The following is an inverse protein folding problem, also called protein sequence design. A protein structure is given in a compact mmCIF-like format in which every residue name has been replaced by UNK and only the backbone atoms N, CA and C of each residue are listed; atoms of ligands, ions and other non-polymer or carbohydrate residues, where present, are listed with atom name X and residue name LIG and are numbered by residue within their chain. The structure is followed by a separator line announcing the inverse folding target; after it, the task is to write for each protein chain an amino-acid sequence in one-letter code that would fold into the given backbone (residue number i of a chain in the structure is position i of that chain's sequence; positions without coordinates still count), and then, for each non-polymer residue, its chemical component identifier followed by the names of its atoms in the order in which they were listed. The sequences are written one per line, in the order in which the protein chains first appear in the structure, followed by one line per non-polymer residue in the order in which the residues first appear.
data_IF_091338310687
#
_entry.id   IF_091338310687
#
_cell.length_a   1.000
_cell.length_b   1.000
_cell.length_c   1.000
_cell.angle_alpha   90.00
_cell.angle_beta   90.00
_cell.angle_gamma   90.00
#
_symmetry.space_group_name_H-M   'P 1'
#
loop_
_entity.id
_entity.type
_entity.pdbx_description
1 polymer ?
#
# COMPACT_ATOMS: atom_id res chain seq x y z
N UNK A 1 -23.01 1.76 0.35
CA UNK A 1 -22.55 3.16 0.05
C UNK A 1 -22.66 3.94 -1.59
N UNK A 2 -23.18 4.99 -1.82
CA UNK A 2 -23.84 5.45 -2.75
C UNK A 2 -22.74 6.02 -4.36
N UNK A 3 -22.05 5.69 -4.22
CA UNK A 3 -20.44 5.91 -5.63
C UNK A 3 -20.18 5.34 -5.91
N UNK A 4 -20.75 4.01 -6.97
CA UNK A 4 -19.95 3.09 -7.39
C UNK A 4 -18.84 2.72 -7.74
N UNK A 5 -18.00 3.19 -6.55
CA UNK A 5 -16.28 3.07 -6.20
C UNK A 5 -16.08 1.51 -5.97
N UNK A 6 -15.40 0.88 -6.12
CA UNK A 6 -15.17 -0.67 -6.08
C UNK A 6 -14.71 -0.54 -3.74
N UNK A 7 -15.30 -1.13 -3.42
CA UNK A 7 -14.45 -1.33 -1.90
C UNK A 7 -12.97 -1.50 -1.60
N UNK A 8 -12.58 -2.30 -2.89
CA UNK A 8 -11.03 -2.91 -2.54
C UNK A 8 -10.24 -1.83 -3.11
N UNK A 9 -10.81 -0.52 -4.15
CA UNK A 9 -10.08 0.24 -4.09
C UNK A 9 -10.41 1.06 -3.41
N UNK A 10 -11.49 1.46 -2.42
CA UNK A 10 -11.54 2.45 -1.29
C UNK A 10 -10.76 1.66 -0.16
N UNK A 11 -10.62 0.57 -0.23
CA UNK A 11 -9.72 0.03 1.12
C UNK A 11 -8.12 -0.04 0.29
N UNK A 12 -7.46 -0.38 -0.71
CA UNK A 12 -6.42 -0.40 -1.00
C UNK A 12 -6.02 1.01 -1.57
N UNK A 13 -6.05 1.88 -1.57
CA UNK A 13 -5.65 3.31 -2.71
C UNK A 13 -6.32 4.66 -1.34
N UNK A 14 -7.89 4.76 -0.96
CA UNK A 14 -7.97 5.89 -0.68
C UNK A 14 -7.58 5.90 0.77
N UNK A 15 -7.43 4.61 1.80
CA UNK A 15 -7.52 4.33 3.22
C UNK A 15 -5.84 4.70 3.43
N UNK A 16 -5.07 3.73 2.51
CA UNK A 16 -3.50 4.21 2.73
C UNK A 16 -3.17 5.78 2.78
N UNK A 17 -3.59 6.48 1.45
CA UNK A 17 -3.55 7.68 1.49
C UNK A 17 -3.70 8.82 2.77
N UNK A 18 -4.82 8.62 2.99
CA UNK A 18 -5.12 9.01 4.43
C UNK A 18 -4.79 8.98 5.48
N UNK A 19 -4.14 8.04 5.40
CA UNK A 19 -3.42 7.05 6.47
C UNK A 19 -2.05 7.69 6.80
N UNK A 20 -1.42 7.42 5.49
CA UNK A 20 0.31 8.46 5.54
C UNK A 20 0.28 9.47 4.74
N UNK A 21 -1.24 10.26 4.91
CA UNK A 21 -0.91 11.81 4.61
C UNK A 21 0.79 12.56 5.61
N UNK A 22 0.68 12.16 6.71
CA UNK A 22 1.13 12.95 7.48
C UNK A 22 2.83 12.94 7.29
N UNK A 23 3.16 11.50 6.61
CA UNK A 23 4.03 11.00 6.53
C UNK A 23 4.61 12.08 5.29
N UNK A 24 3.90 11.84 4.21
CA UNK A 24 3.75 12.13 3.03
C UNK A 24 4.44 13.87 3.21
N UNK A 25 3.35 14.40 3.99
CA UNK A 25 3.56 16.06 4.49
C UNK A 25 5.23 16.21 4.92
N UNK A 26 5.69 14.93 5.57
CA UNK A 26 7.20 15.19 6.58
C UNK A 26 7.95 14.85 5.74
N UNK A 27 7.75 13.96 4.73
CA UNK A 27 8.68 13.91 3.68
C UNK A 27 9.05 14.95 2.20
N UNK A 28 7.94 15.92 2.43
CA UNK A 28 8.28 16.71 1.58
C UNK A 28 9.41 18.20 2.06
N UNK A 29 9.00 18.17 3.16
CA UNK A 29 9.40 18.86 4.21
C UNK A 29 11.42 18.63 4.05
N UNK A 30 11.48 17.24 4.34
CA UNK A 30 12.64 16.58 4.67
C UNK A 30 13.09 16.73 2.92
N UNK A 31 12.50 16.65 2.10
CA UNK A 31 13.18 16.62 0.43
C UNK A 31 13.82 17.71 0.26
N UNK A 32 13.88 18.84 0.97
CA UNK A 32 14.32 20.29 0.91
C UNK A 32 15.64 20.25 1.60
N UNK A 33 16.57 19.02 2.31
CA UNK A 33 17.40 18.67 2.71
C UNK A 33 18.53 17.82 2.16
N UNK A 34 18.32 17.28 0.95
CA UNK A 34 18.43 16.34 -0.21
C UNK A 34 18.82 14.76 0.53
N UNK A 35 18.19 14.49 1.32
CA UNK A 35 18.52 13.41 2.18
C UNK A 35 17.44 12.16 2.05
N UNK A 36 17.37 11.87 0.42
CA UNK A 36 16.81 10.65 -0.04
C UNK A 36 16.94 9.48 0.71
N UNK A 37 17.68 8.78 1.09
CA UNK A 37 17.82 7.64 1.72
C UNK A 37 17.29 7.77 3.01
N UNK A 38 16.84 8.77 3.67
CA UNK A 38 15.94 8.94 5.02
C UNK A 38 14.74 8.68 4.62
N UNK A 39 14.39 9.17 3.58
CA UNK A 39 13.18 8.97 3.07
C UNK A 39 12.35 7.85 2.98
N UNK A 40 13.23 7.09 1.94
CA UNK A 40 13.25 5.58 1.56
C UNK A 40 13.08 4.71 3.13
N UNK A 41 13.87 4.81 3.96
CA UNK A 41 13.88 3.98 5.34
C UNK A 41 12.55 4.78 6.40
N UNK A 42 12.22 5.95 6.44
CA UNK A 42 10.94 5.88 6.73
C UNK A 42 9.63 5.45 6.17
N UNK A 43 9.88 5.93 4.92
CA UNK A 43 8.80 5.05 4.09
C UNK A 43 8.18 3.34 4.45
N UNK A 44 9.48 2.65 4.33
CA UNK A 44 9.65 0.99 4.32
C UNK A 44 9.26 0.81 6.01
N UNK A 45 10.06 1.90 7.02
CA UNK A 45 9.70 1.43 8.47
C UNK A 45 8.12 1.36 8.50
N UNK A 46 7.70 2.50 8.12
CA UNK A 46 6.08 2.58 8.34
C UNK A 46 5.20 1.67 7.46
N UNK A 47 5.30 1.85 6.23
CA UNK A 47 4.88 0.14 5.64
C UNK A 47 5.01 -1.68 6.55
N UNK A 48 6.56 -1.35 6.64
CA UNK A 48 6.58 -2.72 7.79
C UNK A 48 5.72 -2.52 9.34
N UNK A 49 6.07 -1.68 10.04
CA UNK A 49 5.19 -1.76 11.16
C UNK A 49 3.25 -1.26 10.62
N UNK A 50 2.94 -0.95 9.98
CA UNK A 50 1.24 -1.25 9.35
C UNK A 50 1.19 -2.48 9.33
N UNK A 51 2.50 -3.37 8.49
CA UNK A 51 2.33 -4.91 8.57
C UNK A 51 2.32 -5.61 9.26
N UNK A 52 3.39 -5.87 9.97
CA UNK A 52 3.75 -6.42 10.98
C UNK A 52 3.03 -5.96 12.87
N UNK A 53 2.25 -4.95 12.84
CA UNK A 53 1.70 -4.38 14.02
C UNK A 53 0.22 -4.63 13.63
N UNK A 54 -0.02 -3.37 12.33
CA UNK A 54 -1.68 -3.20 12.57
C UNK A 54 -2.73 -4.05 11.69
N UNK A 55 -2.27 -5.06 10.92
CA UNK A 55 -2.20 -5.99 10.45
C UNK A 55 -3.27 -7.23 11.75
N UNK A 56 -1.89 -7.90 12.19
CA UNK A 56 -2.55 -8.63 12.61
C UNK A 56 -3.01 -8.51 14.11
N UNK A 57 -2.81 -6.98 14.38
CA UNK A 57 -3.87 -6.23 15.55
C UNK A 57 -5.37 -6.09 15.32
N UNK A 58 -5.49 -5.95 13.75
CA UNK A 58 -6.82 -5.91 13.12
C UNK A 58 -7.77 -6.95 12.97
N UNK A 59 -6.77 -8.13 12.72
CA UNK A 59 -7.25 -9.33 12.75
C UNK A 59 -7.75 -9.99 14.30
N UNK A 60 -6.96 -9.88 15.60
CA UNK A 60 -6.73 -10.06 17.02
C UNK A 60 -8.29 -9.02 17.39
N UNK A 61 -8.86 -8.36 17.04
CA UNK A 61 -9.66 -7.00 16.99
C UNK A 61 -10.86 -7.66 16.80
N UNK A 62 -10.97 -8.24 14.99
CA UNK A 62 -11.88 -8.89 14.71
C UNK A 62 -12.97 -10.01 15.40
N UNK A 63 -11.62 -10.78 16.01
CA UNK A 63 -11.73 -12.00 16.36
C UNK A 63 -12.45 -11.99 17.96
N UNK A 64 -12.44 -10.88 18.70
CA UNK A 64 -12.40 -10.02 20.14
C UNK A 64 -13.91 -9.22 19.93
N UNK A 65 -14.46 -8.48 18.59
CA UNK A 65 -15.47 -8.19 18.32
C UNK A 65 -16.46 -9.23 17.23
N UNK A 66 -16.07 -10.57 17.39
CA UNK A 66 -17.18 -11.91 16.53
C UNK A 66 -17.31 -11.39 14.84
N UNK A 67 -16.25 -11.04 14.91
CA UNK A 67 -16.34 -10.16 12.77
C UNK A 67 -14.74 -11.18 12.33
N UNK A 68 -15.36 -12.28 11.55
CA UNK A 68 -14.81 -13.04 11.50
C UNK A 68 -13.69 -12.79 10.21
N UNK A 69 -12.53 -12.05 10.08
CA UNK A 69 -11.80 -11.43 9.85
C UNK A 69 -10.21 -12.53 9.54
N UNK A 70 -9.73 -12.72 8.48
CA UNK A 70 -8.86 -13.90 8.54
C UNK A 70 -7.35 -12.57 7.23
N UNK A 71 -6.86 -13.36 7.24
CA UNK A 71 -5.58 -12.78 6.24
C UNK A 71 -5.50 -13.01 5.34
N UNK A 72 -6.98 -14.33 4.92
CA UNK A 72 -7.23 -14.77 3.11
C UNK A 72 -7.27 -13.81 2.48
N UNK A 73 -6.70 -12.90 1.84
CA UNK A 73 -6.98 -12.05 0.22
C UNK A 73 -7.22 -13.04 -0.65
N UNK A 74 -7.65 -12.62 -1.60
CA UNK A 74 -7.84 -12.90 -2.46
C UNK A 74 -6.55 -13.40 -3.87
N UNK A 75 -7.08 -14.39 -4.52
CA UNK A 75 -5.16 -14.65 -5.13
C UNK A 75 -5.17 -13.17 -6.12
N UNK A 76 -5.86 -12.78 -6.84
CA UNK A 76 -5.03 -11.17 -7.23
C UNK A 76 -4.58 -10.28 -6.46
N UNK A 77 -5.21 -10.35 -5.19
CA UNK A 77 -4.62 -9.22 -4.42
C UNK A 77 -3.40 -9.62 -3.27
N UNK A 78 -3.14 -11.00 -3.12
CA UNK A 78 -2.26 -11.51 -2.54
C UNK A 78 -0.91 -11.36 -4.18
N UNK A 79 -1.52 -11.82 -5.55
CA UNK A 79 -0.17 -11.80 -6.46
C UNK A 79 -0.34 -10.42 -6.95
N UNK A 80 -0.73 -8.83 -6.62
CA UNK A 80 -0.45 -7.47 -7.11
C UNK A 80 0.58 -7.11 -5.48
N UNK A 81 0.14 -7.96 -4.42
CA UNK A 81 1.20 -7.21 -2.92
C UNK A 81 2.05 -7.93 -3.68
N UNK A 82 2.09 -9.56 -3.85
CA UNK A 82 3.57 -9.77 -4.11
C UNK A 82 4.84 -9.11 -5.10
N UNK A 83 3.97 -9.02 -6.36
CA UNK A 83 4.43 -8.47 -7.22
C UNK A 83 5.14 -6.65 -7.03
N UNK A 84 4.23 -6.58 -6.33
CA UNK A 84 4.80 -4.75 -5.66
C UNK A 84 5.99 -5.21 -4.80
N UNK A 85 6.32 -5.50 -3.78
CA UNK A 85 6.84 -6.31 -3.04
C UNK A 85 8.08 -6.45 -3.68
N UNK A 86 8.28 -7.50 -4.91
CA UNK A 86 9.39 -7.86 -5.55
C UNK A 86 10.04 -6.53 -6.35
N UNK A 87 9.15 -5.89 -7.02
CA UNK A 87 9.63 -4.57 -7.91
C UNK A 87 10.65 -3.77 -6.69
N UNK A 88 9.48 -3.15 -5.70
CA UNK A 88 10.05 -2.49 -4.70
C UNK A 88 11.67 -2.80 -3.71
N UNK A 89 11.52 -4.13 -3.63
CA UNK A 89 13.11 -5.03 -3.46
C UNK A 89 14.11 -4.51 -4.44
N UNK A 90 13.54 -5.10 -5.48
CA UNK A 90 14.32 -4.51 -6.88
C UNK A 90 15.48 -3.42 -7.18
N UNK A 91 14.20 -2.51 -7.10
CA UNK A 91 14.65 -0.70 -7.09
C UNK A 91 15.24 -0.55 -6.04
N UNK A 92 14.98 -0.60 -4.74
CA UNK A 92 15.77 -0.55 -3.39
C UNK A 92 16.89 -1.35 -3.31
N UNK A 93 17.58 -2.01 -3.82
CA UNK A 93 18.61 -2.98 -3.59
C UNK A 93 19.85 -2.04 -4.33
N UNK A 94 19.13 -1.21 -5.06
CA UNK A 94 20.52 -0.67 -6.09
C UNK A 94 20.67 0.77 -5.54
N UNK A 95 21.81 1.08 -4.66
CA UNK A 95 22.33 2.42 -3.87
C UNK A 95 22.20 3.64 -4.31
N UNK A 96 21.76 3.82 -5.71
CA UNK A 96 21.60 5.02 -6.04
C UNK A 96 20.00 5.10 -6.35
N UNK A 97 19.58 6.55 -5.75
CA UNK A 97 18.37 6.78 -6.11
C UNK A 97 18.53 7.67 -7.05
N UNK A 98 17.57 7.34 -8.30
CA UNK A 98 17.85 8.40 -8.90
C UNK A 98 16.11 8.83 -9.57
N UNK A 99 15.93 9.96 -10.33
CA UNK A 99 14.26 10.27 -10.58
C UNK A 99 13.80 9.44 -11.40
N UNK A 100 14.89 8.85 -12.24
CA UNK A 100 13.60 7.49 -13.30
C UNK A 100 13.36 6.72 -12.67
N UNK A 101 14.13 6.23 -11.52
CA UNK A 101 13.68 4.95 -10.69
C UNK A 101 12.12 5.08 -9.98
N UNK A 102 12.23 6.65 -9.16
CA UNK A 102 10.94 7.17 -8.66
C UNK A 102 9.98 7.81 -9.33
N UNK A 103 9.91 7.86 -11.01
CA UNK A 103 8.92 7.40 -12.19
C UNK A 103 8.87 6.42 -12.26
N UNK A 104 9.37 5.04 -12.21
CA UNK A 104 9.60 4.01 -12.61
C UNK A 104 8.34 3.73 -11.53
N UNK A 105 8.05 3.53 -10.02
CA UNK A 105 7.35 3.32 -8.84
C UNK A 105 6.08 4.37 -8.81
N UNK A 106 6.41 5.36 -9.72
CA UNK A 106 4.90 6.17 -9.59
C UNK A 106 4.25 5.44 -10.79
N UNK A 107 4.59 4.72 -11.91
CA UNK A 107 3.67 4.34 -13.18
C UNK A 107 3.36 2.80 -12.76
N UNK A 108 3.88 2.22 -11.82
CA UNK A 108 3.57 1.30 -10.98
C UNK A 108 2.55 1.39 -10.45
N UNK A 109 2.29 2.45 -9.39
CA UNK A 109 1.74 2.68 -8.96
C UNK A 109 0.28 2.64 -9.28
N UNK A 110 0.30 3.90 -10.62
CA UNK A 110 -0.73 4.23 -11.43
C UNK A 110 -1.10 2.87 -12.19
N UNK A 111 -0.13 1.69 -12.68
CA UNK A 111 -0.78 0.93 -13.47
C UNK A 111 -1.87 0.22 -12.05
N UNK A 112 -1.33 -0.36 -10.71
CA UNK A 112 -1.80 -1.19 -10.03
C UNK A 112 -3.31 -0.43 -9.63
N UNK A 113 -3.43 0.93 -9.38
CA UNK A 113 -4.35 1.51 -9.12
C UNK A 113 -5.73 1.70 -10.01
N UNK A 114 -5.29 1.56 -11.75
CA UNK A 114 -6.02 1.14 -12.48
C UNK A 114 -7.11 0.06 -12.62
N UNK A 115 -5.20 -1.07 -12.12
CA UNK A 115 -5.82 -2.31 -12.11
C UNK A 115 -7.17 -2.43 -10.89
N UNK A 116 -7.18 -2.23 -9.87
CA UNK A 116 -7.97 -2.15 -8.82
C UNK A 116 -9.03 -1.15 -9.23
N UNK A 117 -8.90 -0.10 -9.84
CA UNK A 117 -10.70 0.20 -10.22
C UNK A 117 -11.19 -0.47 -11.22
N UNK A 118 -10.85 -1.07 -12.40
CA UNK A 118 -11.38 -1.86 -13.42
C UNK A 118 -12.04 -2.95 -12.88
N UNK A 119 -11.14 -3.24 -11.68
CA UNK A 119 -11.52 -5.21 -11.26
C UNK A 119 -13.29 -4.74 -11.16
N UNK A 120 -14.15 -5.90 -11.54
CA UNK A 120 -15.21 -6.00 -11.22
C UNK A 120 -15.15 -6.63 -9.60
N UNK A 121 -16.05 -5.86 -9.15
CA UNK A 121 -16.45 -6.76 -7.54
C UNK A 121 -17.44 -7.92 -7.65
N UNK A 122 -17.30 -8.84 -7.78
CA UNK A 122 -17.88 -10.30 -7.57
C UNK A 122 -18.65 -9.72 -5.80
N UNK A 123 -19.64 -8.82 -5.55
CA UNK A 123 -20.01 -8.90 -4.04
C UNK A 123 -20.55 -10.07 -3.72
N UNK A 124 -20.00 -11.08 -2.86
CA UNK A 124 -21.01 -12.23 -2.21
C UNK A 124 -22.08 -13.21 -3.38
N UNK A 125 -20.67 -13.94 -3.57
CA UNK A 125 -21.85 -15.47 -4.14
C UNK A 125 -20.87 -16.14 -3.03
N UNK A 126 -20.97 -16.60 -1.96
CA UNK A 126 -21.45 -17.99 -1.01
C UNK A 126 -21.72 -17.83 0.27
#
# INVERSE_FOLDING_TARGET
MAWGIPVSFMSVVIVPIAGNAGEHVCATVIQTKEKMDILVKIAVGSSTEITMFTIPFCVILGWIMDVPLDLNFQIFETTTLFLTLLVVAFLLQDDSSNYYKGLMLMFCYLIITASFFIKPENHFSS
#
